data_IF_630333782341
#
_entry.id   IF_630333782341
#
_cell.length_a   1.000
_cell.length_b   1.000
_cell.length_c   1.000
_cell.angle_alpha   90.00
_cell.angle_beta   90.00
_cell.angle_gamma   90.00
#
_symmetry.space_group_name_H-M   'P 1'
#
loop_
_entity.id
_entity.type
_entity.pdbx_description
1 polymer ?
#
# COMPACT_ATOMS: atom_id res chain seq x y z
N UNK A 1 -16.87 -4.98 -4.80
CA UNK A 1 -15.90 -3.42 -4.10
C UNK A 1 -16.26 -3.87 -3.09
N UNK A 2 -14.98 -3.06 -2.39
CA UNK A 2 -14.36 -2.69 -0.71
C UNK A 2 -14.23 -1.16 -0.48
N UNK A 3 -15.05 -1.06 -0.03
CA UNK A 3 -14.78 0.68 0.90
C UNK A 3 -13.71 0.43 2.01
N UNK A 4 -13.13 1.44 2.47
CA UNK A 4 -11.77 1.24 3.35
C UNK A 4 -12.09 2.45 4.33
N UNK A 5 -12.93 3.13 3.90
CA UNK A 5 -13.34 4.63 4.84
C UNK A 5 -14.02 3.83 5.99
N UNK A 6 -14.45 4.76 7.00
CA UNK A 6 -15.29 4.64 8.48
C UNK A 6 -16.01 4.07 7.65
N UNK A 7 -17.16 3.47 8.76
CA UNK A 7 -18.29 2.98 9.13
C UNK A 7 -19.28 3.81 8.59
N UNK A 8 -18.76 4.80 9.66
CA UNK A 8 -20.44 6.45 9.32
C UNK A 8 -19.77 7.02 7.67
N UNK A 9 -18.88 7.13 7.47
CA UNK A 9 -18.81 7.14 6.02
C UNK A 9 -19.17 6.67 4.70
N UNK A 10 -19.39 5.13 4.90
CA UNK A 10 -19.76 4.53 3.90
C UNK A 10 -21.12 4.32 4.22
N UNK A 11 -21.62 4.81 5.34
CA UNK A 11 -23.82 4.49 5.55
C UNK A 11 -24.02 6.19 5.44
N UNK A 12 -23.18 7.19 5.13
CA UNK A 12 -23.54 8.11 4.48
C UNK A 12 -23.74 8.07 2.98
N UNK A 13 -23.06 7.34 2.36
CA UNK A 13 -23.21 7.03 1.10
C UNK A 13 -21.76 6.08 0.33
N UNK A 14 -21.79 4.99 -0.93
CA UNK A 14 -20.92 4.61 -0.78
C UNK A 14 -20.97 3.90 -2.48
N UNK A 15 -19.88 3.49 -2.82
CA UNK A 15 -20.17 2.90 -4.36
C UNK A 15 -21.24 1.81 -4.43
N UNK A 16 -21.78 1.77 -5.19
CA UNK A 16 -23.29 0.70 -5.47
C UNK A 16 -22.55 -0.43 -5.38
N UNK A 17 -23.12 -1.57 -4.55
CA UNK A 17 -22.74 -3.09 -4.34
C UNK A 17 -20.96 -2.95 -3.65
N UNK A 18 -20.76 -1.97 -3.20
CA UNK A 18 -19.37 -1.73 -2.29
C UNK A 18 -19.77 -2.49 -0.83
N UNK A 19 -18.76 -3.34 -0.25
CA UNK A 19 -18.80 -3.69 1.02
C UNK A 19 -17.41 -3.12 1.83
N UNK A 20 -17.88 -2.82 3.20
CA UNK A 20 -17.03 -1.87 4.18
C UNK A 20 -16.31 -3.07 4.46
N UNK A 21 -14.81 -2.15 4.41
CA UNK A 21 -13.64 -2.99 5.63
C UNK A 21 -13.00 -2.25 5.69
N UNK A 22 -13.15 -0.85 7.19
CA UNK A 22 -12.57 0.37 7.74
C UNK A 22 -10.92 -0.59 8.12
N UNK A 23 -9.79 0.19 7.68
CA UNK A 23 -8.73 -0.57 7.56
C UNK A 23 -8.55 -0.94 8.94
N UNK A 24 -8.64 -0.08 9.90
CA UNK A 24 -8.84 -0.29 11.79
C UNK A 24 -8.94 -2.36 11.60
N UNK A 25 -10.03 -2.73 11.37
CA UNK A 25 -10.56 -3.73 11.43
C UNK A 25 -9.40 -5.15 11.07
N UNK A 26 -8.47 -4.54 10.03
CA UNK A 26 -7.47 -5.17 9.63
C UNK A 26 -6.27 -5.36 10.43
N UNK A 27 -5.89 -4.04 11.33
CA UNK A 27 -4.95 -3.71 11.47
C UNK A 27 -5.03 -3.79 13.18
N UNK A 28 -5.94 -4.62 13.69
CA UNK A 28 -6.51 -5.42 14.94
C UNK A 28 -6.00 -6.09 14.45
N UNK A 29 -5.46 -7.15 13.93
CA UNK A 29 -4.98 -8.37 13.56
C UNK A 29 -4.41 -8.93 12.20
N UNK A 30 -3.66 -8.01 11.84
CA UNK A 30 -2.99 -8.36 10.56
C UNK A 30 -2.57 -9.67 10.17
N UNK A 31 -2.82 -10.62 10.89
CA UNK A 31 -2.46 -12.33 10.75
C UNK A 31 -3.13 -12.72 9.62
N UNK A 32 -2.25 -13.88 8.66
CA UNK A 32 -3.02 -14.43 7.76
C UNK A 32 -4.12 -15.26 7.67
N UNK A 33 -4.49 -15.74 9.32
CA UNK A 33 -5.16 -16.58 9.44
C UNK A 33 -6.46 -15.23 9.44
N UNK A 34 -6.23 -14.33 10.54
CA UNK A 34 -7.55 -13.25 10.35
C UNK A 34 -7.61 -12.43 9.00
N UNK A 35 -6.95 -11.95 8.27
CA UNK A 35 -6.57 -12.11 6.99
C UNK A 35 -8.06 -12.33 5.76
N UNK A 36 -7.70 -13.72 6.61
CA UNK A 36 -8.09 -14.98 5.55
C UNK A 36 -9.66 -14.99 5.82
N UNK A 37 -10.13 -14.44 7.19
CA UNK A 37 -11.57 -14.93 7.74
C UNK A 37 -12.18 -13.75 7.15
N UNK A 38 -11.52 -12.76 7.33
CA UNK A 38 -12.13 -11.32 6.64
C UNK A 38 -12.69 -11.40 5.25
N UNK A 39 -11.78 -11.44 4.30
CA UNK A 39 -12.31 -11.65 3.32
C UNK A 39 -13.18 -12.77 3.00
N UNK A 40 -13.70 -14.07 3.97
CA UNK A 40 -14.48 -14.69 3.68
C UNK A 40 -15.93 -14.38 4.13
N UNK A 41 -15.58 -13.50 5.36
CA UNK A 41 -16.68 -13.09 6.01
C UNK A 41 -17.54 -11.93 5.00
N UNK A 42 -16.79 -11.22 4.11
CA UNK A 42 -16.81 -10.25 2.97
C UNK A 42 -17.09 -11.02 1.52
N UNK A 43 -17.71 -12.55 1.71
CA UNK A 43 -17.68 -12.78 0.15
C UNK A 43 -16.34 -13.25 -0.20
N UNK A 44 -15.27 -12.99 -0.24
CA UNK A 44 -14.14 -13.06 -1.23
C UNK A 44 -14.05 -14.82 -1.11
N UNK A 45 -14.11 -15.00 -2.38
CA UNK A 45 -13.41 -16.76 -2.44
C UNK A 45 -12.28 -16.42 -2.84
N UNK A 46 -11.10 -17.59 -3.41
CA UNK A 46 -9.98 -17.35 -3.90
C UNK A 46 -10.06 -16.98 -5.40
N UNK A 47 -11.04 -17.16 -5.90
CA UNK A 47 -11.98 -16.37 -7.32
C UNK A 47 -12.75 -14.96 -7.65
N UNK A 48 -12.25 -14.71 -6.39
CA UNK A 48 -13.10 -13.59 -6.37
C UNK A 48 -12.35 -11.99 -7.42
N UNK A 49 -12.57 -11.46 -8.27
CA UNK A 49 -11.95 -10.58 -8.56
C UNK A 49 -12.75 -8.69 -7.42
N UNK A 50 -11.67 -8.54 -6.71
CA UNK A 50 -11.93 -7.89 -5.79
C UNK A 50 -11.33 -6.21 -6.69
N UNK A 51 -12.05 -4.99 -6.42
CA UNK A 51 -11.76 -3.91 -5.93
C UNK A 51 -11.80 -3.05 -4.82
N UNK A 52 -10.64 -2.36 -4.69
CA UNK A 52 -10.48 -1.84 -3.04
C UNK A 52 -10.25 -0.43 -3.60
N UNK A 53 -11.01 0.85 -2.74
CA UNK A 53 -11.26 2.22 -3.10
C UNK A 53 -11.18 2.34 -1.43
N UNK A 54 -10.37 4.08 -1.20
CA UNK A 54 -10.95 4.86 -0.07
C UNK A 54 -10.76 6.20 -0.39
N UNK A 55 -11.23 6.92 0.28
CA UNK A 55 -11.08 8.60 -0.20
C UNK A 55 -9.83 9.26 0.35
N UNK A 56 -8.61 8.76 0.80
CA UNK A 56 -7.32 8.67 0.95
C UNK A 56 -6.36 8.76 -0.15
N UNK A 57 -6.21 9.16 -1.58
CA UNK A 57 -4.99 8.84 -2.63
C UNK A 57 -4.85 7.52 -2.56
N UNK A 58 -5.56 6.51 -1.91
CA UNK A 58 -5.11 5.42 -2.48
C UNK A 58 -4.38 4.37 -1.38
N UNK A 59 -4.33 5.21 -0.50
CA UNK A 59 -3.26 4.79 0.84
C UNK A 59 -3.46 3.93 1.61
N UNK A 60 -4.80 3.86 2.33
CA UNK A 60 -5.59 2.91 3.10
C UNK A 60 -6.05 1.66 2.16
N UNK A 61 -6.50 1.91 0.92
CA UNK A 61 -7.04 1.04 -0.15
C UNK A 61 -5.39 -0.19 -0.37
N UNK A 62 -4.56 0.71 -0.57
CA UNK A 62 -3.43 0.23 -0.54
C UNK A 62 -2.98 -1.16 -0.22
N UNK A 63 -2.99 -0.99 1.61
CA UNK A 63 -2.70 -1.48 2.44
C UNK A 63 -3.42 -2.93 2.40
N UNK A 64 -5.21 -2.91 2.27
CA UNK A 64 -5.55 -3.80 1.81
C UNK A 64 -5.29 -4.66 0.50
N UNK A 65 -4.86 -4.20 -0.33
CA UNK A 65 -4.45 -4.76 -1.59
C UNK A 65 -3.50 -5.73 -1.35
N UNK A 66 -2.44 -5.49 -0.68
CA UNK A 66 -1.21 -5.78 0.00
C UNK A 66 -1.12 -7.28 0.96
N UNK A 67 -2.34 -6.82 1.85
CA UNK A 67 -2.59 -7.93 2.76
C UNK A 67 -2.99 -9.09 2.40
N UNK A 68 -4.53 -8.79 1.24
CA UNK A 68 -5.29 -9.77 0.41
C UNK A 68 -3.89 -10.60 -0.52
N UNK A 69 -3.23 -9.30 -0.76
CA UNK A 69 -1.90 -10.27 -2.20
C UNK A 69 -1.13 -10.95 -1.06
N UNK A 70 -0.69 -10.66 0.19
CA UNK A 70 -0.04 -11.29 1.35
C UNK A 70 -0.16 -12.87 1.14
N UNK A 71 -1.64 -13.08 1.77
CA UNK A 71 -2.62 -14.43 1.95
C UNK A 71 -2.75 -14.98 0.62
N UNK A 72 -2.26 -14.86 -0.47
CA UNK A 72 -2.44 -15.10 -1.70
C UNK A 72 -3.34 -14.79 -2.88
N UNK A 73 -4.04 -14.44 -2.20
CA UNK A 73 -5.13 -13.60 -3.46
C UNK A 73 -4.76 -12.92 -5.08
N UNK A 74 -5.21 -13.25 -5.93
CA UNK A 74 -4.62 -13.00 -7.21
C UNK A 74 -5.35 -11.87 -8.08
N UNK A 75 -6.72 -11.70 -7.86
CA UNK A 75 -7.11 -10.53 -8.59
C UNK A 75 -7.63 -9.93 -7.56
N UNK A 76 -6.67 -9.17 -7.01
CA UNK A 76 -7.04 -7.58 -5.99
C UNK A 76 -6.09 -6.32 -7.11
N UNK A 77 -7.49 -5.12 -7.10
CA UNK A 77 -6.73 -4.13 -7.75
C UNK A 77 -7.50 -2.85 -6.60
N UNK A 78 -6.87 -1.63 -6.78
CA UNK A 78 -6.97 -0.29 -6.62
C UNK A 78 -7.88 0.25 -7.51
N UNK A 79 -8.50 0.91 -7.11
CA UNK A 79 -9.59 1.69 -7.94
C UNK A 79 -8.70 3.42 -8.37
N UNK A 80 -8.55 3.57 -9.27
CA UNK A 80 -7.95 4.26 -9.78
C UNK A 80 -8.38 5.79 -9.59
N UNK A 81 -9.49 5.86 -8.67
CA UNK A 81 -10.03 7.32 -8.32
C UNK A 81 -10.59 7.33 -6.60
N UNK A 82 -10.45 8.10 -6.11
CA UNK A 82 -10.95 7.96 -4.61
C UNK A 82 -12.78 8.09 -5.14
N UNK A 83 -13.05 8.26 -3.51
CA UNK A 83 -14.82 7.86 -3.33
C UNK A 83 -15.04 9.35 -4.00
N UNK A 84 -14.31 10.75 -3.14
CA UNK A 84 -14.94 11.93 -3.75
C UNK A 84 -14.69 12.73 -5.03
N UNK A 85 -13.82 11.65 -5.98
CA UNK A 85 -13.62 11.87 -7.31
C UNK A 85 -14.55 10.65 -7.97
N UNK A 86 -14.94 10.10 -7.61
CA UNK A 86 -16.48 8.65 -8.07
C UNK A 86 -17.68 9.38 -8.19
N UNK A 87 -17.89 10.26 -7.09
CA UNK A 87 -18.96 11.44 -7.10
C UNK A 87 -18.86 12.81 -7.92
N UNK A 88 -17.59 13.02 -8.16
CA UNK A 88 -17.41 14.37 -8.87
C UNK A 88 -17.69 13.91 -10.62
N UNK A 89 -17.31 12.79 -10.48
CA UNK A 89 -17.78 12.09 -12.00
C UNK A 89 -18.98 12.14 -12.68
N UNK A 90 -20.36 12.01 -11.34
CA UNK A 90 -21.52 11.86 -10.92
C UNK A 90 -21.76 10.13 -11.22
N UNK A 91 -21.14 9.53 -10.86
CA UNK A 91 -21.22 7.91 -10.57
C UNK A 91 -22.11 7.57 -10.03
N UNK A 92 -22.52 6.35 -10.03
CA UNK A 92 -23.94 5.82 -8.85
C UNK A 92 -23.14 5.63 -7.61
N UNK A 93 -23.77 5.70 -6.91
CA UNK A 93 -23.76 6.00 -5.05
C UNK A 93 -24.99 5.27 -4.53
N UNK A 94 -25.23 4.57 -3.54
CA UNK A 94 -25.86 3.98 -2.55
C UNK A 94 -25.80 4.51 -1.08
N UNK A 95 -26.87 4.28 -0.30
CA UNK A 95 -26.70 4.26 0.79
C UNK A 95 -27.13 2.43 1.56
N UNK A 96 -27.55 1.69 0.75
CA UNK A 96 -28.51 0.46 0.71
C UNK A 96 -26.98 -0.69 1.13
N UNK A 97 -26.61 -1.65 1.57
CA UNK A 97 -25.41 -1.96 2.25
C UNK A 97 -25.78 -3.36 2.04
N UNK A 98 -25.14 -4.06 0.76
CA UNK A 98 -25.46 -4.97 0.52
C UNK A 98 -25.44 -6.13 0.86
N UNK A 99 -26.29 -7.65 0.92
CA UNK A 99 -26.57 -8.73 1.46
C UNK A 99 -25.02 -9.95 1.17
N UNK A 100 -24.00 -9.98 2.17
CA UNK A 100 -22.87 -10.84 1.74
C UNK A 100 -23.31 -12.37 2.01
N UNK A 101 -23.05 -13.08 1.01
CA UNK A 101 -22.76 -14.71 1.28
C UNK A 101 -20.98 -14.63 1.74
N UNK A 102 -21.39 -15.13 2.21
CA UNK A 102 -20.20 -15.75 3.22
C UNK A 102 -19.38 -16.59 2.05
N UNK A 103 -18.56 -16.83 2.04
CA UNK A 103 -16.86 -17.53 1.40
C UNK A 103 -15.38 -18.34 2.14
N UNK A 104 -15.38 -19.04 1.65
CA UNK A 104 -13.89 -19.06 2.32
C UNK A 104 -12.75 -18.78 1.13
N UNK A 105 -11.95 -18.47 1.86
CA UNK A 105 -10.34 -18.20 1.42
C UNK A 105 -9.27 -18.81 1.56
N UNK A 106 -8.83 -19.51 1.34
CA UNK A 106 -7.44 -20.27 1.23
C UNK A 106 -6.10 -19.48 1.27
N UNK A 107 -5.59 -19.57 2.40
CA UNK A 107 -4.05 -19.07 2.51
C UNK A 107 -2.88 -19.64 2.03
N UNK A 108 -2.39 -19.23 0.95
CA UNK A 108 -1.02 -19.29 0.00
C UNK A 108 -0.55 -18.30 0.26
N UNK A 109 0.57 -18.11 1.32
CA UNK A 109 1.12 -17.06 1.67
C UNK A 109 2.56 -16.73 0.61
N UNK A 110 2.90 -15.42 0.13
CA UNK A 110 3.85 -14.64 -0.37
C UNK A 110 4.67 -14.00 0.01
N UNK A 111 5.30 -14.66 1.04
CA UNK A 111 6.49 -14.11 1.67
C UNK A 111 7.49 -13.58 1.02
N UNK A 112 7.65 -13.38 -0.22
CA UNK A 112 8.38 -12.79 -1.05
C UNK A 112 8.20 -10.96 -1.70
N UNK A 113 6.66 -10.79 -0.81
CA UNK A 113 6.27 -9.37 -0.83
C UNK A 113 6.52 -8.44 -0.12
N UNK A 114 6.38 -9.46 1.22
CA UNK A 114 7.30 -8.43 2.63
C UNK A 114 8.95 -8.59 2.55
N UNK A 115 9.17 -7.47 3.25
CA UNK A 115 10.17 -7.35 4.39
C UNK A 115 9.84 -7.05 5.76
N UNK A 116 10.74 -7.80 6.41
CA UNK A 116 10.94 -7.59 7.75
C UNK A 116 12.24 -6.77 8.42
N UNK A 117 12.22 -6.19 9.38
CA UNK A 117 13.17 -5.76 9.44
C UNK A 117 15.04 -5.97 9.85
N UNK A 118 14.66 -7.48 10.24
CA UNK A 118 16.40 -7.84 9.93
C UNK A 118 16.64 -8.13 8.72
N UNK A 119 15.71 -8.27 7.68
CA UNK A 119 15.97 -8.66 6.13
C UNK A 119 16.71 -6.87 5.63
N UNK A 120 15.49 -6.32 6.14
CA UNK A 120 15.91 -5.17 5.56
C UNK A 120 17.71 -4.81 5.98
N UNK A 121 18.22 -5.35 7.18
CA UNK A 121 19.63 -4.45 8.00
C UNK A 121 20.30 -5.65 7.09
N UNK A 122 19.91 -6.78 6.87
CA UNK A 122 20.79 -7.47 6.05
C UNK A 122 21.02 -7.28 4.87
N UNK A 123 20.50 -6.68 4.11
CA UNK A 123 20.31 -6.35 2.53
C UNK A 123 20.44 -4.79 1.89
N UNK A 124 20.29 -3.86 3.16
CA UNK A 124 20.25 -2.19 2.87
C UNK A 124 21.60 -1.87 2.80
N UNK A 125 22.94 -2.93 2.63
CA UNK A 125 24.32 -2.09 1.54
C UNK A 125 24.47 -2.70 0.61
N UNK A 126 23.45 -3.58 0.23
CA UNK A 126 23.83 -4.35 -1.17
C UNK A 126 23.59 -3.53 -2.49
N UNK A 127 24.28 -3.19 -3.15
CA UNK A 127 24.46 -2.13 -4.91
C UNK A 127 22.61 -2.87 -5.67
N UNK A 128 22.45 -3.74 -5.58
CA UNK A 128 21.26 -4.00 -6.10
C UNK A 128 19.81 -3.90 -5.17
N UNK A 129 19.53 -3.60 -3.99
CA UNK A 129 18.98 -3.68 -3.42
C UNK A 129 18.72 -1.65 -3.57
N UNK A 130 17.60 -1.11 -3.18
CA UNK A 130 16.86 -0.01 -3.18
C UNK A 130 15.63 0.39 -2.09
N UNK A 131 16.05 0.99 -1.28
CA UNK A 131 14.98 1.17 0.09
C UNK A 131 14.18 2.22 -0.03
N UNK A 132 13.04 2.36 -0.07
CA UNK A 132 12.40 4.05 -0.25
C UNK A 132 11.75 4.16 0.91
N UNK A 133 12.05 5.45 1.19
CA UNK A 133 10.86 5.72 2.54
C UNK A 133 10.01 6.91 1.77
N UNK A 134 8.84 6.21 2.08
CA UNK A 134 7.85 7.42 1.38
C UNK A 134 6.93 8.59 2.39
N UNK A 135 7.95 8.71 3.44
CA UNK A 135 7.17 10.17 4.25
C UNK A 135 7.48 10.97 3.44
N UNK A 136 6.92 12.25 4.13
CA UNK A 136 7.37 13.54 3.68
C UNK A 136 8.73 13.70 3.75
N UNK A 137 9.18 14.76 2.89
CA UNK A 137 10.85 14.79 3.15
C UNK A 137 11.27 15.32 4.57
N UNK A 138 10.37 16.25 5.20
CA UNK A 138 10.71 16.73 6.28
C UNK A 138 11.04 15.35 7.10
N UNK A 139 10.16 14.11 7.61
CA UNK A 139 10.11 12.93 8.12
C UNK A 139 12.03 12.16 7.95
N UNK A 140 11.78 12.00 6.72
CA UNK A 140 12.81 11.45 6.56
C UNK A 140 14.38 12.32 6.41
N UNK A 141 14.28 13.75 6.62
CA UNK A 141 15.56 14.35 6.71
C UNK A 141 15.58 14.50 8.20
N UNK A 142 14.68 14.16 9.11
CA UNK A 142 15.21 14.07 10.81
C UNK A 142 15.70 12.70 11.18
N UNK A 143 15.05 11.44 10.83
CA UNK A 143 15.11 10.27 10.59
C UNK A 143 14.67 9.43 9.24
N UNK A 144 15.80 8.46 8.96
CA UNK A 144 15.54 7.54 8.19
C UNK A 144 16.50 6.35 8.83
N UNK A 145 15.86 5.15 8.04
CA UNK A 145 16.63 4.02 7.71
C UNK A 145 17.64 4.01 6.91
N UNK A 146 18.94 3.99 7.48
CA UNK A 146 20.28 3.87 7.00
C UNK A 146 20.49 3.92 5.51
N UNK A 147 21.04 3.85 4.44
CA UNK A 147 20.73 3.74 2.67
C UNK A 147 19.55 4.21 2.18
N UNK A 148 18.50 4.51 3.13
CA UNK A 148 16.98 4.58 2.67
C UNK A 148 17.74 5.98 1.48
N UNK A 149 16.60 6.20 0.55
CA UNK A 149 16.13 7.69 -0.42
C UNK A 149 14.90 7.74 0.27
N UNK A 150 14.79 9.36 -0.66
CA UNK A 150 13.37 9.46 -0.39
C UNK A 150 12.35 9.83 -1.52
N UNK A 151 11.52 8.89 -1.43
CA UNK A 151 10.55 9.30 -2.45
C UNK A 151 8.87 9.56 -1.68
N UNK A 152 8.45 10.76 -1.58
CA UNK A 152 7.80 10.92 -0.83
C UNK A 152 5.94 10.56 -1.56
N UNK A 153 5.14 9.68 -1.11
CA UNK A 153 3.75 9.15 -1.44
C UNK A 153 3.44 10.35 -2.51
N UNK A 154 3.06 11.70 -2.34
CA UNK A 154 3.03 12.31 -3.29
C UNK A 154 3.22 12.72 -4.38
N UNK A 155 4.65 11.92 -4.60
CA UNK A 155 5.47 12.22 -5.52
C UNK A 155 4.62 10.80 -7.12
N UNK A 156 4.15 9.88 -6.07
CA UNK A 156 3.23 8.81 -6.98
C UNK A 156 2.11 9.03 -7.70
N UNK A 157 1.41 9.76 -7.19
CA UNK A 157 0.15 10.84 -7.99
C UNK A 157 0.18 11.76 -9.36
N UNK A 158 -0.41 12.13 -9.93
CA UNK A 158 -0.52 13.12 -10.97
C UNK A 158 -1.37 13.39 -11.40
N UNK A 159 -2.00 14.81 -11.59
CA UNK A 159 -3.07 15.35 -12.20
C UNK A 159 -4.69 14.57 -12.12
N UNK A 160 -4.52 14.44 -10.60
CA UNK A 160 -5.87 13.90 -10.36
C UNK A 160 -6.04 12.37 -10.55
N UNK A 161 -4.79 11.88 -10.06
CA UNK A 161 -4.71 10.27 -10.42
C UNK A 161 -4.09 9.75 -9.36
N UNK A 162 -4.50 8.27 -8.42
CA UNK A 162 -3.59 8.10 -7.58
C UNK A 162 -2.48 7.58 -7.81
N UNK A 163 -2.80 7.10 -8.89
CA UNK A 163 -0.90 6.35 -9.38
C UNK A 163 -0.46 7.18 -10.65
N UNK A 164 0.51 7.88 -10.24
CA UNK A 164 0.99 7.71 -12.04
C UNK A 164 0.95 6.83 -12.93
N UNK A 165 1.18 7.25 -14.47
CA UNK A 165 1.73 6.61 -15.42
C UNK A 165 2.22 5.77 -15.72
N UNK A 166 2.24 4.12 -16.03
CA UNK A 166 3.61 3.73 -16.48
C UNK A 166 4.61 4.37 -16.67
N UNK A 167 4.45 4.99 -18.21
CA UNK A 167 5.61 6.15 -17.92
C UNK A 167 6.02 6.92 -17.55
N UNK A 168 4.79 8.01 -17.04
CA UNK A 168 5.60 8.47 -16.15
C UNK A 168 5.99 8.25 -14.40
N UNK A 169 5.77 7.15 -14.28
CA UNK A 169 6.75 6.06 -12.98
C UNK A 169 7.92 5.16 -13.71
N UNK A 170 7.84 4.90 -14.54
CA UNK A 170 9.23 4.53 -14.97
C UNK A 170 10.26 5.78 -15.44
N UNK A 171 9.98 7.12 -15.41
CA UNK A 171 10.71 8.49 -15.65
C UNK A 171 10.82 8.41 -14.47
N UNK A 172 9.80 8.56 -13.73
CA UNK A 172 10.66 9.00 -11.94
C UNK A 172 11.81 7.86 -11.40
N UNK A 173 11.74 7.17 -11.70
CA UNK A 173 12.19 5.38 -11.55
C UNK A 173 14.18 5.99 -11.62
N UNK A 174 13.58 6.08 -13.43
CA UNK A 174 14.92 6.45 -14.34
C UNK A 174 15.56 8.08 -13.86
N UNK A 175 14.66 8.75 -13.53
CA UNK A 175 15.31 10.23 -12.74
C UNK A 175 16.20 10.30 -11.34
N UNK A 176 15.54 8.96 -10.64
CA UNK A 176 16.35 8.82 -9.43
C UNK A 176 17.78 7.83 -9.44
N UNK A 177 18.19 7.14 -10.76
CA UNK A 177 18.70 6.34 -10.49
C UNK A 177 18.91 5.09 -10.23
N UNK A 178 17.36 4.72 -10.32
CA UNK A 178 16.73 3.16 -9.87
C UNK A 178 16.48 2.25 -11.10
N UNK A 179 17.04 1.15 -10.83
CA UNK A 179 16.80 0.09 -12.30
C UNK A 179 15.52 -0.43 -11.43
N UNK A 180 15.00 -0.89 -12.69
CA UNK A 180 13.40 -1.43 -12.85
C UNK A 180 13.67 -3.24 -12.25
N UNK A 181 15.09 -3.49 -12.03
CA UNK A 181 15.63 -4.96 -11.82
C UNK A 181 16.20 -5.11 -10.63
N UNK A 182 16.30 -3.87 -10.05
CA UNK A 182 16.65 -4.31 -8.38
C UNK A 182 15.97 -4.15 -7.91
N UNK A 183 15.59 -5.04 -6.39
CA UNK A 183 15.05 -5.35 -5.39
C UNK A 183 14.38 -4.10 -4.88
N UNK A 184 13.22 -3.60 -4.50
CA UNK A 184 12.57 -2.01 -4.36
C UNK A 184 11.94 -3.06 -2.78
N UNK A 185 12.32 -1.88 -1.65
CA UNK A 185 11.70 -2.06 -0.49
C UNK A 185 11.43 -1.06 -0.14
N UNK A 186 10.19 -0.77 0.07
CA UNK A 186 8.88 0.57 0.62
C UNK A 186 8.93 0.71 1.88
N UNK A 187 9.40 2.04 2.40
CA UNK A 187 8.85 1.92 3.94
C UNK A 187 7.66 3.14 4.33
N UNK A 188 7.27 3.31 5.31
CA UNK A 188 7.02 4.53 5.64
C UNK A 188 6.83 4.97 7.07
N UNK A 189 5.71 5.48 8.30
CA UNK A 189 5.65 5.76 9.33
C UNK A 189 5.55 4.59 10.27
N UNK A 190 4.64 3.93 10.02
CA UNK A 190 4.36 2.58 11.25
C UNK A 190 3.46 1.39 10.00
N UNK A 191 2.19 1.50 9.30
CA UNK A 191 1.60 0.55 9.11
C UNK A 191 0.91 0.15 7.36
N UNK A 192 2.16 0.55 6.88
CA UNK A 192 2.21 0.54 5.30
C UNK A 192 1.22 0.93 4.52
N UNK A 193 0.46 2.37 4.47
CA UNK A 193 -0.27 2.82 4.49
C UNK A 193 0.32 3.07 2.93
N UNK A 194 1.06 3.80 3.35
CA UNK A 194 1.76 5.29 2.18
C UNK A 194 3.13 4.39 1.34
N UNK A 195 3.58 3.56 1.89
CA UNK A 195 4.28 2.40 1.37
C UNK A 195 3.83 1.44 0.75
N UNK A 196 2.49 1.17 0.85
CA UNK A 196 1.88 0.30 0.26
C UNK A 196 1.49 0.76 -1.06
N UNK A 197 1.17 1.72 -0.76
CA UNK A 197 0.88 3.06 -2.10
C UNK A 197 2.01 2.64 -3.18
N UNK A 198 3.53 2.81 -2.73
CA UNK A 198 4.24 2.73 -3.56
C UNK A 198 4.48 1.64 -3.96
N UNK A 199 4.69 0.62 -3.17
CA UNK A 199 4.77 -1.03 -3.66
C UNK A 199 3.67 -1.17 -4.78
N UNK A 200 2.31 -0.81 -4.44
CA UNK A 200 1.21 -0.97 -5.65
C UNK A 200 2.17 0.10 -7.14
N UNK A 201 2.06 1.04 -6.90
CA UNK A 201 2.45 1.82 -8.33
C UNK A 201 3.95 1.05 -8.93
N UNK A 202 4.47 0.29 -8.13
CA UNK A 202 5.65 -0.12 -8.96
C UNK A 202 5.23 -1.09 -9.22
N UNK A 203 4.23 -2.46 -8.83
CA UNK A 203 4.35 -4.02 -8.85
C UNK A 203 3.32 -3.08 -10.31
N UNK A 204 2.40 -2.14 -10.32
CA UNK A 204 1.47 -2.24 -11.37
C UNK A 204 2.38 -1.74 -12.92
N UNK A 205 3.64 -0.96 -12.70
CA UNK A 205 4.24 -0.90 -14.09
C UNK A 205 5.48 -2.10 -14.13
N UNK A 206 4.95 -3.48 -13.71
CA UNK A 206 5.58 -4.52 -13.66
C UNK A 206 7.23 -4.75 -13.12
N UNK A 207 7.20 -3.68 -12.29
CA UNK A 207 8.84 -4.32 -11.34
C UNK A 207 8.53 -5.73 -11.18
N UNK A 208 9.48 -6.14 -11.10
CA UNK A 208 9.27 -7.89 -10.31
C UNK A 208 9.82 -8.09 -8.89
N UNK A 209 10.86 -7.71 -8.39
CA UNK A 209 11.09 -7.50 -7.14
C UNK A 209 10.71 -6.62 -6.09
N UNK A 210 9.73 -6.05 -5.93
CA UNK A 210 9.55 -5.80 -4.83
C UNK A 210 8.51 -5.91 -3.75
N UNK A 211 9.09 -5.17 -2.56
CA UNK A 211 8.77 -5.88 -1.41
C UNK A 211 7.96 -4.35 0.14
N UNK A 212 7.21 -4.72 0.31
CA UNK A 212 6.57 -3.86 1.34
C UNK A 212 7.44 -4.57 2.79
N UNK A 213 7.88 -3.14 3.57
CA UNK A 213 8.26 -3.14 5.07
C UNK A 213 7.13 -3.01 5.97
N UNK A 214 6.27 -3.18 6.40
CA UNK A 214 5.08 -3.16 6.37
C UNK A 214 4.75 -2.43 7.85
N UNK A 215 5.46 -2.82 8.90
CA UNK A 215 5.88 -2.49 9.93
C UNK A 215 6.94 -1.15 10.41
N UNK A 216 7.23 -0.84 9.16
CA UNK A 216 7.67 0.43 8.63
C UNK A 216 8.55 1.21 10.07
N UNK A 217 9.07 2.78 9.60
CA UNK A 217 9.65 3.18 10.67
C UNK A 217 9.52 3.01 12.55
N UNK A 218 8.53 2.93 12.60
CA UNK A 218 7.99 2.60 14.11
C UNK A 218 8.25 1.40 14.50
N UNK A 219 8.33 0.37 13.92
CA UNK A 219 8.80 -1.22 14.17
C UNK A 219 10.26 -0.58 14.29
N UNK A 220 11.51 -0.71 13.05
CA UNK A 220 12.47 -0.37 12.83
C UNK A 220 13.21 0.40 14.46
N UNK A 221 12.54 1.59 14.79
CA UNK A 221 12.80 2.57 15.75
C UNK A 221 12.51 1.50 17.39
N UNK A 222 11.83 0.89 17.08
CA UNK A 222 11.94 -0.10 18.65
C UNK A 222 12.26 -1.31 18.72
N UNK A 223 12.93 -1.71 18.14
CA UNK A 223 14.29 -2.58 17.71
C UNK A 223 15.26 -1.81 17.69
N UNK A 224 15.13 -0.72 18.19
CA UNK A 224 16.46 0.16 18.38
C UNK A 224 17.77 0.07 17.63
N UNK A 225 17.24 -0.25 16.21
CA UNK A 225 17.74 -0.51 15.10
C UNK A 225 18.67 1.11 14.63
N UNK A 226 19.71 1.09 13.49
CA UNK A 226 20.75 1.95 13.33
C UNK A 226 19.65 3.08 12.98
N UNK A 227 19.38 4.71 12.76
CA UNK A 227 19.18 5.65 12.25
C UNK A 227 19.84 6.62 11.90
N UNK A 228 20.13 6.95 10.59
CA UNK A 228 20.66 8.36 9.95
C UNK A 228 20.16 9.23 9.81
N UNK A 229 20.24 10.46 9.91
CA UNK A 229 19.70 11.96 9.76
C UNK A 229 20.61 12.63 8.48
N UNK A 230 19.95 13.23 7.72
CA UNK A 230 20.46 14.25 6.79
C UNK A 230 20.21 15.92 7.39
N UNK A 231 21.79 15.91 7.80
CA UNK A 231 22.00 17.91 8.28
C UNK A 231 21.39 18.99 6.89
N UNK A 232 21.83 18.40 5.90
CA UNK A 232 21.80 19.32 4.75
C UNK A 232 20.93 19.12 4.00
N UNK A 233 19.59 19.64 3.68
CA UNK A 233 18.49 19.59 2.28
C UNK A 233 19.60 20.04 1.27
N UNK A 234 20.22 19.34 0.46
CA UNK A 234 20.44 19.43 -1.03
C UNK A 234 18.98 19.49 -1.89
N UNK A 235 18.58 20.66 -2.11
CA UNK A 235 17.59 20.75 -3.14
C UNK A 235 17.59 20.13 -4.16
N UNK A 236 17.08 19.04 -4.43
CA UNK A 236 17.19 18.54 -6.47
C UNK A 236 15.90 18.56 -6.44
#
# INVERSE_FOLDING_TARGET
LIDVRREEDYKLGHIINSVNLPLAKLLNDDSPENIAKIAGDLGISDETSVVVYDDTFGALSSRIVWALQYIGHNDVKLLGVTFSQWKELGLEISTEVPEIEQSTHSINLRPEIMATADYLEKVKDKENVVIIDNRERLNFLEQHIPGAINIPYRTLATDGKIIRTKESMRNLLKNRGISEDAEIITYCGSVGTLSGLAYYALKSIGVPNVKLYVHSFKEWKSLEKPIAKQENASYW
#
